data_IF_066146538515
#
_entry.id   IF_066146538515
#
_cell.length_a   1.000
_cell.length_b   1.000
_cell.length_c   1.000
_cell.angle_alpha   90.00
_cell.angle_beta   90.00
_cell.angle_gamma   90.00
#
_symmetry.space_group_name_H-M   'P 1'
#
loop_
_entity.id
_entity.type
_entity.pdbx_description
1 polymer ?
#
# COMPACT_ATOMS: atom_id res chain seq x y z
N UNK A 1 9.92 -10.99 10.50
CA UNK A 1 8.51 -10.46 9.14
C UNK A 1 7.79 -11.69 9.45
N UNK A 2 6.64 -11.42 9.27
CA UNK A 2 5.87 -12.52 9.24
C UNK A 2 4.80 -12.48 8.22
N UNK A 3 3.92 -13.51 7.63
CA UNK A 3 2.98 -13.12 6.57
C UNK A 3 1.86 -14.13 7.18
N UNK A 4 0.79 -14.27 6.59
CA UNK A 4 -0.38 -15.14 6.87
C UNK A 4 -1.27 -14.83 4.96
N UNK A 5 -1.64 -16.07 4.41
CA UNK A 5 -1.68 -17.33 4.66
C UNK A 5 -0.24 -17.95 4.12
N UNK A 6 0.45 -18.97 4.74
CA UNK A 6 1.54 -19.80 3.91
C UNK A 6 1.44 -20.81 2.76
N UNK A 7 0.06 -20.91 2.65
CA UNK A 7 -0.47 -21.50 1.41
C UNK A 7 -1.02 -20.68 0.81
N UNK A 8 -0.96 -20.22 -0.62
CA UNK A 8 -1.90 -19.06 -1.05
C UNK A 8 -1.90 -19.39 -2.76
N UNK A 9 -3.16 -18.75 -3.46
CA UNK A 9 -3.01 -18.69 -4.44
C UNK A 9 -2.69 -17.51 -5.49
N UNK A 10 -2.24 -17.74 -7.01
CA UNK A 10 -2.28 -16.72 -7.73
C UNK A 10 -3.44 -15.63 -7.47
N UNK A 11 -2.91 -14.62 -7.30
CA UNK A 11 -3.91 -12.83 -7.70
C UNK A 11 -4.52 -13.22 -5.84
N UNK A 12 -3.94 -13.96 -5.07
CA UNK A 12 -4.56 -13.66 -3.75
C UNK A 12 -3.63 -12.69 -3.11
N UNK A 13 -4.14 -11.62 -1.97
CA UNK A 13 -3.86 -10.99 -1.05
C UNK A 13 -3.27 -11.52 -0.19
N UNK A 14 -2.30 -11.37 0.74
CA UNK A 14 -1.20 -11.39 1.39
C UNK A 14 -1.25 -10.24 2.52
N UNK A 15 -1.51 -10.78 3.98
CA UNK A 15 -1.18 -9.19 4.80
C UNK A 15 0.64 -9.69 5.13
N UNK A 16 1.26 -8.75 5.10
CA UNK A 16 2.76 -8.86 5.24
C UNK A 16 3.53 -7.83 6.60
N UNK A 17 3.66 -8.27 7.89
CA UNK A 17 4.24 -7.49 8.98
C UNK A 17 5.59 -7.48 8.76
N UNK A 18 6.35 -6.59 9.02
CA UNK A 18 7.54 -6.07 8.85
C UNK A 18 8.19 -5.53 10.68
N UNK A 19 8.65 -5.77 11.30
CA UNK A 19 9.24 -5.26 12.69
C UNK A 19 10.94 -4.74 12.36
N UNK A 20 11.36 -4.37 13.15
CA UNK A 20 12.93 -3.77 13.76
C UNK A 20 13.70 -3.50 12.29
N UNK A 21 12.98 -2.43 11.58
CA UNK A 21 13.01 -1.83 10.42
C UNK A 21 13.74 -0.33 10.71
N UNK A 22 14.94 -0.39 11.17
CA UNK A 22 15.83 1.03 11.77
C UNK A 22 17.07 1.29 10.99
N UNK A 23 18.24 2.37 10.74
CA UNK A 23 18.16 2.79 10.07
C UNK A 23 19.71 1.96 10.70
N UNK A 24 19.87 1.89 12.22
CA UNK A 24 21.17 1.95 12.97
C UNK A 24 20.57 0.68 14.05
N UNK A 25 21.80 0.34 14.75
CA UNK A 25 21.44 -0.37 15.96
C UNK A 25 22.48 -0.12 17.24
N UNK A 26 21.35 1.42 17.53
CA UNK A 26 22.00 1.83 19.17
C UNK A 26 22.25 0.98 20.38
N UNK A 27 23.31 0.05 20.14
CA UNK A 27 23.58 -1.38 21.23
C UNK A 27 24.24 -0.77 22.41
N UNK A 28 25.09 0.60 22.11
CA UNK A 28 25.62 1.33 23.55
C UNK A 28 25.26 2.69 23.70
N UNK A 29 25.36 3.33 24.68
CA UNK A 29 24.64 4.22 25.56
C UNK A 29 23.00 4.56 25.20
N UNK A 30 22.47 6.12 25.53
CA UNK A 30 21.79 6.44 24.75
C UNK A 30 21.82 6.77 23.67
N UNK A 31 20.64 6.24 22.67
CA UNK A 31 20.35 7.10 20.94
C UNK A 31 20.48 8.56 21.41
N UNK A 32 20.79 9.20 20.19
CA UNK A 32 21.00 10.78 19.53
C UNK A 32 19.37 11.21 20.18
N UNK A 33 19.18 12.41 20.50
CA UNK A 33 17.98 12.99 20.21
C UNK A 33 17.13 12.98 19.17
N UNK A 34 15.61 12.05 19.40
CA UNK A 34 14.94 12.32 18.07
C UNK A 34 15.23 10.84 17.22
N UNK A 35 16.12 10.40 18.09
CA UNK A 35 16.03 8.58 17.44
C UNK A 35 15.93 7.71 18.50
N UNK A 36 15.21 6.75 18.06
CA UNK A 36 15.02 5.49 19.20
C UNK A 36 16.01 4.13 19.14
N UNK A 37 15.80 3.20 19.82
CA UNK A 37 16.97 2.02 20.10
C UNK A 37 17.32 1.70 18.57
N UNK A 38 16.94 1.66 17.71
CA UNK A 38 16.86 1.03 16.20
C UNK A 38 17.49 2.55 15.52
N UNK A 39 17.73 3.44 15.53
CA UNK A 39 17.83 5.25 14.94
C UNK A 39 17.02 5.44 14.74
N UNK A 40 16.92 5.62 12.86
CA UNK A 40 15.28 6.24 12.74
C UNK A 40 14.80 5.18 11.95
N UNK A 41 13.68 5.42 11.78
CA UNK A 41 12.88 4.55 11.20
C UNK A 41 13.42 4.19 9.58
N UNK A 42 13.16 3.30 8.83
CA UNK A 42 13.60 3.07 7.36
C UNK A 42 12.82 3.37 6.54
N UNK A 43 13.06 4.00 5.78
CA UNK A 43 12.11 4.74 4.41
C UNK A 43 12.55 3.54 3.05
N UNK A 44 12.25 4.18 1.97
CA UNK A 44 12.43 2.84 0.82
C UNK A 44 12.28 1.00 0.84
N UNK A 45 11.65 1.03 1.79
CA UNK A 45 11.57 -0.97 1.81
C UNK A 45 10.65 -1.43 0.71
N UNK A 46 11.08 -2.56 0.01
CA UNK A 46 10.67 -3.02 -0.51
C UNK A 46 9.98 -4.84 -0.07
N UNK A 47 8.81 -5.58 -0.68
CA UNK A 47 8.32 -6.78 -0.50
C UNK A 47 8.39 -7.19 -2.08
N UNK A 48 9.48 -8.09 -1.70
CA UNK A 48 9.66 -8.52 -3.11
C UNK A 48 9.47 -10.27 -3.44
N UNK A 49 8.85 -10.63 -4.22
CA UNK A 49 8.45 -11.75 -4.13
C UNK A 49 9.41 -12.74 -5.21
N UNK A 50 10.16 -13.69 -4.92
CA UNK A 50 11.40 -14.60 -5.73
C UNK A 50 10.86 -16.13 -6.00
N UNK A 51 10.67 -16.43 -7.24
CA UNK A 51 10.51 -17.75 -7.52
C UNK A 51 11.47 -17.96 -9.01
N UNK A 52 12.43 -18.85 -8.90
CA UNK A 52 13.42 -19.24 -9.42
C UNK A 52 14.56 -17.85 -9.98
N UNK A 53 14.27 -17.58 -11.37
CA UNK A 53 14.83 -16.44 -12.10
C UNK A 53 13.67 -14.97 -11.99
N UNK A 54 13.12 -15.12 -11.52
CA UNK A 54 12.21 -14.23 -11.68
C UNK A 54 11.46 -13.21 -10.30
N UNK A 55 11.99 -11.88 -10.31
CA UNK A 55 11.52 -11.57 -9.40
C UNK A 55 9.99 -10.28 -9.53
N UNK A 56 9.54 -10.15 -8.15
CA UNK A 56 7.95 -9.23 -8.72
C UNK A 56 8.09 -8.32 -7.28
N UNK A 57 8.47 -6.84 -7.89
CA UNK A 57 8.31 -6.22 -6.76
C UNK A 57 6.74 -5.68 -5.73
N UNK A 58 6.35 -5.99 -5.03
CA UNK A 58 4.90 -5.89 -4.75
C UNK A 58 4.42 -5.11 -4.12
N UNK A 59 5.21 -4.44 -3.72
CA UNK A 59 4.86 -3.25 -2.40
C UNK A 59 6.11 -2.48 -2.27
N UNK A 60 6.02 -1.26 -1.79
CA UNK A 60 7.19 0.01 -1.50
C UNK A 60 6.69 0.95 -0.31
N UNK A 61 7.45 0.82 0.81
CA UNK A 61 6.76 1.85 1.52
C UNK A 61 8.13 2.32 2.65
N UNK A 62 7.68 2.34 4.03
CA UNK A 62 8.22 3.03 5.42
C UNK A 62 7.83 2.42 6.02
N UNK A 63 9.03 2.06 7.15
CA UNK A 63 8.26 1.96 8.67
C UNK A 63 7.90 3.54 9.37
N UNK A 64 7.32 2.58 10.31
CA UNK A 64 6.41 3.69 11.61
C UNK A 64 7.68 3.75 12.47
N UNK A 65 7.06 4.64 13.62
CA UNK A 65 7.98 5.12 14.31
C UNK A 65 8.48 3.93 15.47
N UNK A 66 7.34 2.71 15.23
CA UNK A 66 7.79 1.74 16.08
C UNK A 66 8.60 0.54 15.08
N UNK A 67 9.34 1.31 14.41
CA UNK A 67 9.97 0.42 13.42
C UNK A 67 9.26 -0.68 12.33
N UNK A 68 8.24 -0.79 12.39
CA UNK A 68 7.31 -1.55 12.09
C UNK A 68 6.40 -1.01 10.74
N UNK A 69 5.96 -2.09 9.60
CA UNK A 69 5.32 -1.79 8.53
C UNK A 69 4.10 -2.82 8.45
N UNK A 70 3.08 -2.44 7.86
CA UNK A 70 2.02 -3.62 7.29
C UNK A 70 1.77 -3.17 5.89
N UNK A 71 2.12 -4.45 4.93
CA UNK A 71 1.67 -4.47 3.59
C UNK A 71 0.90 -5.59 3.53
N UNK A 72 0.32 -4.94 2.16
CA UNK A 72 -1.08 -5.63 1.37
C UNK A 72 -0.18 -5.97 0.23
N UNK A 73 0.14 -7.68 0.15
CA UNK A 73 0.86 -7.74 -1.57
C UNK A 73 -0.01 -9.00 -2.25
N UNK A 74 -0.06 -8.74 -3.26
CA UNK A 74 -0.91 -9.48 -4.67
C UNK A 74 0.09 -10.56 -4.58
N UNK A 75 -0.13 -11.51 -5.11
CA UNK A 75 1.03 -12.86 -5.75
C UNK A 75 0.18 -12.29 -7.22
N UNK A 76 1.22 -12.47 -7.76
CA UNK A 76 1.41 -12.72 -9.03
C UNK A 76 0.86 -13.27 -10.30
N UNK A 77 -0.51 -12.98 -10.59
CA UNK A 77 -1.17 -13.89 -11.81
C UNK A 77 -0.41 -15.15 -12.44
N UNK A 78 0.88 -14.61 -13.01
CA UNK A 78 1.64 -14.99 -13.75
C UNK A 78 2.96 -16.38 -12.99
N UNK A 79 3.38 -16.21 -11.89
CA UNK A 79 3.85 -17.14 -10.37
C UNK A 79 3.63 -18.93 -11.08
N UNK A 80 4.49 -19.39 -10.81
CA UNK A 80 4.36 -20.90 -11.19
C UNK A 80 3.59 -21.43 -9.58
N UNK A 81 3.42 -22.60 -9.50
CA UNK A 81 2.54 -23.02 -8.68
C UNK A 81 3.91 -23.96 -7.74
N UNK A 82 4.26 -23.62 -6.49
CA UNK A 82 5.58 -24.37 -5.46
C UNK A 82 6.15 -23.13 -4.80
N UNK A 83 7.24 -23.56 -4.36
CA UNK A 83 7.81 -22.44 -3.67
C UNK A 83 8.21 -21.41 -3.88
N UNK A 84 8.20 -20.62 -3.23
CA UNK A 84 8.68 -19.34 -3.80
C UNK A 84 8.97 -18.58 -2.33
N UNK A 85 10.03 -17.08 -2.49
CA UNK A 85 10.66 -16.88 -1.13
C UNK A 85 9.89 -15.30 -1.18
N UNK A 86 9.54 -14.60 0.26
CA UNK A 86 9.02 -13.42 0.26
C UNK A 86 10.09 -12.60 1.22
N UNK A 87 10.64 -11.70 0.38
CA UNK A 87 11.31 -10.64 1.04
C UNK A 87 11.09 -9.79 1.43
N UNK A 88 12.02 -9.13 2.18
CA UNK A 88 11.52 -7.20 2.69
C UNK A 88 12.92 -7.03 2.29
N UNK A 89 13.56 -6.09 1.59
CA UNK A 89 14.44 -5.43 1.92
C UNK A 89 14.76 -3.79 1.44
N UNK A 90 15.86 -2.99 1.24
CA UNK A 90 16.15 -1.93 0.96
C UNK A 90 17.26 -1.78 0.12
N UNK A 91 16.97 -1.52 -1.36
CA UNK A 91 17.30 -1.66 -2.51
C UNK A 91 18.83 -1.42 -2.43
N UNK A 92 19.48 -0.38 -2.30
CA UNK A 92 20.49 0.54 -1.81
C UNK A 92 21.35 -0.19 -0.87
N UNK A 93 20.88 -1.15 -0.02
CA UNK A 93 21.94 -1.48 1.09
C UNK A 93 22.00 -3.43 0.71
N UNK A 94 22.54 -4.23 0.72
CA UNK A 94 23.23 -5.64 0.66
C UNK A 94 22.11 -6.25 1.43
N UNK A 95 21.20 -5.59 2.69
CA UNK A 95 20.73 -6.60 3.72
C UNK A 95 19.34 -6.88 3.18
N UNK A 96 19.63 -8.16 2.70
CA UNK A 96 17.85 -9.05 2.77
C UNK A 96 17.89 -9.56 4.19
N UNK A 97 17.07 -8.55 4.70
CA UNK A 97 16.83 -8.58 6.20
C UNK A 97 15.95 -10.07 6.51
N UNK A 98 15.49 -10.67 5.65
CA UNK A 98 14.53 -11.75 6.23
C UNK A 98 13.96 -12.31 5.01
N UNK A 99 14.45 -13.79 4.90
CA UNK A 99 13.21 -14.63 3.44
C UNK A 99 12.45 -15.77 4.57
N UNK A 100 11.13 -15.72 3.99
CA UNK A 100 10.82 -16.61 4.05
C UNK A 100 10.24 -17.51 3.24
N UNK A 101 9.56 -18.67 3.22
CA UNK A 101 9.35 -19.51 2.01
C UNK A 101 7.78 -19.53 2.30
N UNK A 102 6.75 -19.31 1.18
CA UNK A 102 5.77 -19.15 0.97
C UNK A 102 5.76 -20.89 -0.09
N UNK A 103 4.53 -20.76 0.00
CA UNK A 103 3.77 -21.81 -0.97
C UNK A 103 2.73 -21.45 -1.87
N UNK A 104 3.02 -21.12 -3.42
CA UNK A 104 2.60 -20.50 -3.99
C UNK A 104 1.06 -22.42 -4.63
N UNK A 105 -0.17 -22.28 -4.28
CA UNK A 105 -0.91 -23.66 -4.73
C UNK A 105 -0.66 -23.75 -6.07
N UNK A 106 -1.79 -24.39 -6.57
CA UNK A 106 -2.09 -25.29 -7.86
C UNK A 106 -3.44 -24.57 -8.49
N UNK A 107 -3.95 -24.39 -7.46
CA UNK A 107 -5.56 -23.71 -7.36
C UNK A 107 -5.32 -22.50 -8.29
N UNK A 108 -6.69 -22.79 -9.37
CA UNK A 108 -7.15 -21.19 -10.27
C UNK A 108 -7.00 -20.23 -9.64
N UNK A 109 -6.36 -19.20 -10.28
CA UNK A 109 -5.76 -17.80 -9.82
C UNK A 109 -7.08 -17.39 -9.38
N UNK A 110 -6.93 -16.77 -8.99
CA UNK A 110 -8.26 -15.54 -8.42
C UNK A 110 -8.17 -14.39 -8.81
N UNK A 111 -9.41 -14.09 -9.86
CA UNK A 111 -9.62 -12.93 -10.41
C UNK A 111 -10.29 -11.94 -9.73
N UNK A 112 -9.58 -11.30 -8.84
CA UNK A 112 -10.37 -9.72 -8.23
C UNK A 112 -11.47 -9.26 -9.51
N UNK A 113 -12.61 -9.94 -9.44
CA UNK A 113 -13.73 -9.33 -10.61
C UNK A 113 -14.41 -7.96 -9.47
N UNK A 114 -14.07 -7.10 -9.46
CA UNK A 114 -14.55 -6.10 -9.20
C UNK A 114 -16.74 -6.28 -8.52
N UNK A 115 -16.50 -5.33 -7.81
CA UNK A 115 -17.87 -5.82 -7.72
C UNK A 115 -18.93 -5.23 -8.87
N UNK A 116 -20.06 -5.69 -9.28
CA UNK A 116 -20.52 -5.57 -10.32
C UNK A 116 -21.20 -4.29 -9.71
N UNK A 117 -20.99 -3.48 -11.10
CA UNK A 117 -21.41 -2.04 -10.84
C UNK A 117 -23.00 -2.20 -11.10
N UNK A 118 -23.53 -2.17 -9.97
CA UNK A 118 -25.37 -2.16 -10.05
C UNK A 118 -25.66 -0.76 -11.04
N UNK A 119 -26.19 -1.25 -12.05
CA UNK A 119 -26.96 -0.10 -13.14
C UNK A 119 -27.74 0.00 -12.50
N UNK A 120 -28.45 0.99 -11.83
CA UNK A 120 -29.57 2.18 -11.22
C UNK A 120 -30.77 1.32 -12.19
N UNK A 121 -31.81 1.02 -11.90
CA UNK A 121 -33.58 0.81 -12.70
C UNK A 121 -33.41 2.19 -13.44
N UNK A 122 -33.50 1.92 -14.70
CA UNK A 122 -34.39 3.33 -15.21
C UNK A 122 -35.44 3.39 -14.94
N UNK A 123 -35.97 4.53 -14.19
CA UNK A 123 -37.06 5.09 -13.36
C UNK A 123 -37.78 5.57 -14.75
N UNK A 124 -38.94 5.13 -15.11
CA UNK A 124 -40.28 5.60 -16.27
C UNK A 124 -40.79 7.24 -16.06
N UNK A 125 -40.17 8.32 -16.89
CA UNK A 125 -40.94 9.20 -16.47
C UNK A 125 -42.26 9.44 -16.61
N UNK A 126 -43.27 10.44 -15.86
CA UNK A 126 -44.25 10.65 -15.99
C UNK A 126 -44.83 11.49 -14.25
N UNK A 127 -44.79 12.93 -14.69
CA UNK A 127 -45.42 13.67 -14.89
C UNK A 127 -46.20 14.08 -13.50
N UNK A 128 -46.22 15.46 -12.84
CA UNK A 128 -46.09 16.24 -12.39
C UNK A 128 -48.05 16.04 -11.45
N UNK A 129 -48.37 16.42 -10.51
CA UNK A 129 -49.08 17.97 -9.44
C UNK A 129 -49.10 17.48 -7.80
N UNK A 130 -48.64 18.51 -7.46
CA UNK A 130 -48.79 18.45 -5.94
C UNK A 130 -50.20 19.54 -5.60
N UNK A 131 -50.69 19.73 -4.37
CA UNK A 131 -50.05 19.62 -2.99
C UNK A 131 -51.17 19.32 -1.96
N UNK A 132 -50.63 18.62 -0.87
CA UNK A 132 -50.97 18.20 0.36
C UNK A 132 -49.77 17.89 1.28
N UNK A 133 -50.08 18.64 2.46
CA UNK A 133 -49.34 18.97 3.89
C UNK A 133 -48.23 18.43 4.65
N UNK A 134 -47.65 18.86 5.18
CA UNK A 134 -46.93 18.55 6.35
C UNK A 134 -45.25 17.71 5.71
N UNK A 135 -44.33 18.54 6.92
CA UNK A 135 -43.20 19.12 6.66
C UNK A 135 -42.00 18.30 6.73
N UNK A 136 -41.15 18.44 5.18
CA UNK A 136 -39.44 17.51 5.39
C UNK A 136 -38.94 18.38 5.99
N UNK A 137 -38.03 17.41 6.93
CA UNK A 137 -36.91 17.67 6.98
C UNK A 137 -36.13 16.70 7.63
N UNK A 138 -35.67 15.53 7.03
CA UNK A 138 -34.15 15.02 7.19
C UNK A 138 -33.29 14.14 7.91
N UNK A 139 -34.41 12.86 8.38
CA UNK A 139 -33.70 12.13 9.16
C UNK A 139 -32.21 12.00 8.68
N UNK A 140 -31.11 12.23 9.23
CA UNK A 140 -29.30 12.05 9.09
C UNK A 140 -29.13 10.91 9.80
N UNK A 141 -29.47 9.76 8.64
CA UNK A 141 -28.96 8.62 9.13
C UNK A 141 -27.38 9.06 7.70
N UNK A 142 -26.39 9.15 9.24
CA UNK A 142 -24.87 9.36 8.92
C UNK A 142 -23.71 8.33 8.61
N UNK A 143 -24.19 8.91 6.60
CA UNK A 143 -23.19 8.75 5.66
C UNK A 143 -21.74 8.80 6.04
N UNK A 144 -20.91 8.09 6.92
CA UNK A 144 -19.77 8.60 7.04
C UNK A 144 -18.89 9.30 5.52
N UNK A 145 -19.55 10.53 5.50
CA UNK A 145 -18.54 11.66 4.32
C UNK A 145 -17.03 10.34 3.94
N UNK A 146 -16.47 9.96 2.84
CA UNK A 146 -15.01 9.88 2.64
C UNK A 146 -15.34 11.01 0.97
N UNK A 147 -15.02 12.83 1.92
CA UNK A 147 -14.39 13.56 1.00
C UNK A 147 -13.15 13.18 0.61
N UNK A 148 -13.76 12.64 -0.81
CA UNK A 148 -11.96 12.67 -1.38
C UNK A 148 -11.85 13.64 -2.44
N UNK A 149 -11.06 14.48 -1.59
CA UNK A 149 -10.41 15.79 -2.09
C UNK A 149 -9.38 15.54 -3.42
N UNK A 150 -10.00 14.99 -4.73
CA UNK A 150 -9.34 15.30 -5.36
C UNK A 150 -8.65 16.97 -5.32
N UNK A 151 -7.22 16.74 -5.14
CA UNK A 151 -5.90 18.08 -5.07
C UNK A 151 -4.94 17.11 -5.62
N UNK A 152 -4.49 17.17 -6.74
CA UNK A 152 -3.60 16.32 -7.67
C UNK A 152 -3.03 17.22 -8.77
N UNK A 153 -3.45 18.38 -8.83
CA UNK A 153 -2.24 18.71 -10.60
C UNK A 153 -2.38 20.19 -10.62
N UNK A 154 -1.30 20.85 -9.62
CA UNK A 154 -0.89 22.03 -9.69
C UNK A 154 0.49 22.38 -8.63
N UNK A 155 0.63 21.35 -7.84
CA UNK A 155 1.99 21.12 -6.86
C UNK A 155 3.33 21.23 -8.05
N UNK A 156 2.67 20.01 -8.75
CA UNK A 156 4.22 19.58 -9.50
C UNK A 156 4.74 20.43 -10.52
N UNK A 157 4.55 21.26 -11.06
CA UNK A 157 4.92 22.03 -12.07
C UNK A 157 5.78 23.69 -11.37
N UNK A 158 5.34 23.73 -9.85
CA UNK A 158 6.12 24.77 -9.31
C UNK A 158 7.51 24.46 -8.46
N UNK A 159 7.59 23.16 -8.20
CA UNK A 159 8.68 22.61 -7.74
C UNK A 159 9.52 22.54 -9.00
N UNK A 160 9.31 21.76 -9.80
CA UNK A 160 10.13 21.78 -11.21
C UNK A 160 10.71 22.94 -11.39
N UNK A 161 10.03 24.39 -11.64
CA UNK A 161 10.39 25.39 -11.94
C UNK A 161 11.29 25.89 -10.71
N UNK A 162 11.09 26.27 -9.28
CA UNK A 162 11.75 26.51 -8.46
C UNK A 162 13.32 25.55 -8.39
N UNK A 163 13.34 24.15 -8.89
CA UNK A 163 14.92 23.44 -8.76
C UNK A 163 15.49 23.91 -9.84
N UNK A 164 14.91 24.70 -11.02
CA UNK A 164 16.20 25.23 -12.31
C UNK A 164 16.35 26.31 -11.88
N UNK A 165 15.75 27.42 -11.16
CA UNK A 165 16.41 28.60 -11.18
C UNK A 165 17.68 28.47 -9.85
N UNK A 166 18.03 27.79 -9.04
CA UNK A 166 18.42 27.79 -8.08
C UNK A 166 19.99 27.09 -8.56
N UNK A 167 19.98 26.21 -10.05
CA UNK A 167 21.29 26.29 -10.63
C UNK A 167 21.91 27.04 -11.51
N UNK A 168 20.52 28.08 -11.84
CA UNK A 168 21.56 29.32 -12.68
C UNK A 168 22.58 30.61 -11.61
N UNK A 169 22.05 30.14 -10.28
CA UNK A 169 22.88 31.27 -9.65
C UNK A 169 24.05 30.86 -9.21
N UNK A 170 24.68 30.10 -9.26
CA UNK A 170 26.04 29.14 -8.85
C UNK A 170 27.47 29.08 -10.42
N UNK A 171 27.20 30.15 -11.01
CA UNK A 171 28.08 29.77 -12.16
C UNK A 171 28.94 31.68 -12.03
#
# INVERSE_FOLDING_TARGET
MTFDPHDVARGQTIAVVGTGWGDDCHDVGDPPAGEGPLGIPLEGIHVVLVQGNREWDLWSGAAGEDYGFTASVVVPVDAAPGAAQLLARRPDTAVSTFDQTLRISDAAPVTTTSPPTLTPPREPEGSAASPGSEPSSGGVSIGWFVVIVAAAAIVAVALIALRRRRQSDVS
#
